data_IF_133354868830
#
_entry.id   IF_133354868830
#
_cell.length_a   1.000
_cell.length_b   1.000
_cell.length_c   1.000
_cell.angle_alpha   90.00
_cell.angle_beta   90.00
_cell.angle_gamma   90.00
#
_symmetry.space_group_name_H-M   'P 1'
#
loop_
_entity.id
_entity.type
_entity.pdbx_description
1 polymer ?
#
# COMPACT_ATOMS: atom_id res chain seq x y z
N UNK A 1 -0.95 11.81 1.89
CA UNK A 1 -1.73 11.01 1.59
C UNK A 1 -1.71 11.12 -0.23
N UNK A 2 -0.45 11.57 -0.65
CA UNK A 2 0.22 11.46 -1.95
C UNK A 2 1.21 10.46 -2.28
N UNK A 3 1.73 10.29 -1.29
CA UNK A 3 3.63 9.38 -1.17
C UNK A 3 2.48 7.75 -1.36
N UNK A 4 2.24 8.11 -0.09
CA UNK A 4 2.24 7.04 0.33
C UNK A 4 0.55 5.66 -0.09
N UNK A 5 0.57 4.99 -0.53
CA UNK A 5 -0.51 4.18 -1.48
C UNK A 5 -1.01 2.87 -0.04
N UNK A 6 -2.16 2.69 -0.64
CA UNK A 6 -2.72 1.61 0.01
C UNK A 6 -2.25 0.45 -0.52
N UNK A 7 -0.68 0.11 -0.36
CA UNK A 7 -0.30 -1.20 -1.03
C UNK A 7 -0.59 -2.52 -0.32
N UNK A 8 -0.64 -2.11 1.03
CA UNK A 8 -1.36 -3.56 1.42
C UNK A 8 -2.78 -3.78 1.85
N UNK A 9 -3.50 -3.09 1.74
CA UNK A 9 -4.96 -3.65 2.26
C UNK A 9 -5.32 -3.88 0.85
N UNK A 10 -5.43 -2.72 -0.23
CA UNK A 10 -5.93 -2.94 -1.25
C UNK A 10 -4.92 -3.98 -3.06
N UNK A 11 -3.85 -3.44 -2.28
CA UNK A 11 -2.26 -3.92 -3.47
C UNK A 11 -2.38 -5.46 -3.52
N UNK A 12 -2.03 -5.95 -2.26
CA UNK A 12 -1.75 -7.12 -2.12
C UNK A 12 -2.62 -8.30 -2.65
N UNK A 13 -4.47 -8.13 -2.27
CA UNK A 13 -5.35 -8.67 -2.77
C UNK A 13 -5.57 -9.01 -4.16
N UNK A 14 -5.46 -7.46 -4.88
CA UNK A 14 -5.37 -7.44 -6.44
C UNK A 14 -4.22 -8.18 -6.99
N UNK A 15 -2.73 -7.65 -6.71
CA UNK A 15 -1.86 -9.03 -7.05
C UNK A 15 -1.64 -10.13 -7.09
N UNK A 16 -2.52 -10.91 -5.65
CA UNK A 16 -2.89 -12.57 -5.66
C UNK A 16 -3.92 -12.39 -6.61
N UNK A 17 -5.29 -11.55 -7.36
CA UNK A 17 -5.96 -12.10 -8.33
C UNK A 17 -5.15 -12.57 -9.19
N UNK A 18 -4.52 -11.06 -9.51
CA UNK A 18 -3.76 -11.12 -11.45
C UNK A 18 -2.61 -12.00 -11.72
N UNK A 19 -1.87 -12.37 -10.46
CA UNK A 19 -0.51 -12.78 -10.89
C UNK A 19 -0.41 -14.04 -10.11
N UNK A 20 -1.44 -14.46 -8.83
CA UNK A 20 -1.23 -15.78 -8.35
C UNK A 20 -0.76 -15.25 -6.99
N UNK A 21 0.25 -16.26 -6.52
CA UNK A 21 1.18 -16.73 -5.64
C UNK A 21 2.13 -15.80 -6.15
N UNK A 22 3.02 -15.79 -7.49
CA UNK A 22 3.67 -14.57 -7.20
C UNK A 22 3.87 -13.20 -7.43
N UNK A 23 2.32 -13.12 -7.91
CA UNK A 23 2.26 -11.14 -7.52
C UNK A 23 1.85 -11.40 -5.80
N UNK A 24 1.44 -12.14 -5.19
CA UNK A 24 1.19 -11.82 -3.77
C UNK A 24 2.51 -11.74 -3.01
N UNK A 25 3.67 -12.46 -3.58
CA UNK A 25 4.67 -12.06 -2.88
C UNK A 25 5.58 -10.87 -3.22
N UNK A 26 5.79 -10.53 -4.57
CA UNK A 26 6.37 -9.48 -4.37
C UNK A 26 5.60 -8.04 -3.64
N UNK A 27 4.07 -8.43 -4.37
CA UNK A 27 3.25 -7.25 -3.80
C UNK A 27 3.65 -6.83 -2.22
N UNK A 28 3.34 -8.21 -1.69
CA UNK A 28 3.82 -8.14 -0.16
C UNK A 28 5.36 -7.74 0.52
N UNK A 29 6.52 -7.96 -0.62
CA UNK A 29 7.64 -6.93 -0.61
C UNK A 29 7.63 -5.45 -0.46
N UNK A 30 6.99 -5.05 -1.59
CA UNK A 30 6.72 -3.73 -1.85
C UNK A 30 5.55 -3.38 -0.81
N UNK A 31 4.79 -3.76 -0.12
CA UNK A 31 4.12 -3.77 0.72
C UNK A 31 4.92 -2.90 2.27
N UNK A 32 5.38 -4.42 2.53
CA UNK A 32 6.22 -3.96 3.51
C UNK A 32 7.51 -2.95 3.68
N UNK A 33 7.80 -2.59 2.48
CA UNK A 33 8.76 -1.22 2.15
C UNK A 33 7.88 -0.03 2.41
N UNK A 34 6.61 0.27 1.53
CA UNK A 34 5.79 1.27 2.14
C UNK A 34 5.52 1.05 3.16
N UNK A 35 5.07 0.27 4.42
CA UNK A 35 4.94 0.20 5.45
C UNK A 35 5.98 0.70 6.44
N UNK A 36 6.88 0.35 5.89
CA UNK A 36 8.52 1.16 6.60
C UNK A 36 8.38 2.52 6.39
N UNK A 37 7.73 2.95 5.29
CA UNK A 37 7.84 4.37 4.72
C UNK A 37 6.58 4.96 5.55
N UNK A 38 5.58 4.52 5.80
CA UNK A 38 4.69 5.14 6.70
C UNK A 38 5.33 5.07 7.67
N UNK A 39 5.62 4.78 8.50
CA UNK A 39 6.50 4.93 10.12
C UNK A 39 7.69 5.59 10.28
N UNK A 40 8.10 6.07 8.85
CA UNK A 40 9.51 6.63 9.13
C UNK A 40 9.52 8.19 8.86
N UNK A 41 8.91 7.88 7.00
CA UNK A 41 8.67 9.32 6.68
C UNK A 41 6.91 9.85 7.11
N UNK A 42 6.42 8.77 7.05
CA UNK A 42 4.82 9.81 7.10
C UNK A 42 4.89 10.09 8.65
N UNK A 43 5.52 9.73 9.65
CA UNK A 43 5.27 10.30 10.99
C UNK A 43 6.38 11.49 10.71
N UNK A 44 7.44 11.65 9.87
CA UNK A 44 8.55 12.45 9.86
C UNK A 44 7.39 13.67 9.48
N UNK A 45 6.87 13.54 8.26
CA UNK A 45 5.92 14.58 7.83
C UNK A 45 4.64 15.10 8.26
N UNK A 46 4.26 13.89 9.30
CA UNK A 46 3.49 14.36 9.95
C UNK A 46 3.36 15.30 11.48
N UNK A 47 4.59 15.01 12.13
CA UNK A 47 4.80 15.10 13.35
C UNK A 47 6.22 16.64 13.36
N UNK A 48 6.86 16.64 12.29
CA UNK A 48 7.78 17.41 11.48
C UNK A 48 8.73 17.45 12.32
N UNK A 49 9.17 16.16 12.65
CA UNK A 49 10.67 15.98 13.93
C UNK A 49 10.72 14.03 13.51
N UNK A 50 12.40 13.90 13.57
CA UNK A 50 12.49 12.16 13.44
C UNK A 50 12.21 11.88 14.54
N UNK A 51 11.71 10.62 14.66
CA UNK A 51 11.82 9.44 16.17
C UNK A 51 12.02 8.63 15.55
N UNK A 52 12.80 8.63 16.23
CA UNK A 52 13.84 6.44 15.80
C UNK A 52 13.13 5.75 16.63
N UNK A 53 12.34 6.35 17.67
CA UNK A 53 11.78 5.61 18.92
C UNK A 53 10.83 4.95 18.70
N UNK A 54 9.96 5.16 17.69
CA UNK A 54 8.53 4.92 16.97
C UNK A 54 8.59 4.34 16.02
N UNK A 55 10.21 4.25 15.23
CA UNK A 55 10.33 2.88 14.34
C UNK A 55 10.66 2.03 14.63
N UNK A 56 10.99 1.99 15.82
CA UNK A 56 12.28 0.90 16.50
C UNK A 56 10.93 0.04 18.09
N UNK A 57 9.45 0.59 18.21
CA UNK A 57 8.57 -0.05 18.25
C UNK A 57 7.46 -0.76 18.09
N UNK A 58 7.44 0.02 16.46
CA UNK A 58 6.84 -0.65 15.23
C UNK A 58 6.77 -1.98 14.90
N UNK A 59 6.00 -3.40 15.58
CA UNK A 59 6.41 -4.34 14.89
C UNK A 59 6.07 -4.90 13.73
N UNK A 60 6.35 -4.20 12.50
CA UNK A 60 6.29 -4.41 11.21
C UNK A 60 7.44 -4.21 10.74
N UNK A 61 8.58 -3.18 11.10
CA UNK A 61 10.16 -3.26 11.12
C UNK A 61 10.52 -4.50 11.82
N UNK A 62 9.95 -5.19 12.57
CA UNK A 62 10.94 -6.48 12.82
C UNK A 62 10.51 -7.65 12.32
N UNK A 63 9.10 -7.61 11.56
CA UNK A 63 8.64 -8.93 10.61
C UNK A 63 10.03 -8.97 9.60
N UNK A 64 9.81 -7.35 9.42
CA UNK A 64 10.67 -7.15 7.76
C UNK A 64 12.00 -7.56 8.12
N UNK A 65 13.04 -7.14 9.10
CA UNK A 65 14.23 -7.62 9.31
C UNK A 65 14.41 -9.15 9.58
N UNK A 66 13.18 -9.90 10.08
CA UNK A 66 13.20 -11.35 9.98
C UNK A 66 13.48 -12.09 8.69
N UNK A 67 11.99 -11.81 7.88
CA UNK A 67 12.13 -12.04 6.53
C UNK A 67 13.25 -11.65 5.92
N UNK A 68 14.28 -10.64 5.98
CA UNK A 68 15.50 -9.94 5.56
C UNK A 68 16.55 -11.27 5.90
N UNK A 69 16.33 -11.84 6.80
CA UNK A 69 17.48 -12.63 7.65
C UNK A 69 17.12 -14.08 7.02
N UNK A 70 15.93 -14.46 6.95
CA UNK A 70 14.95 -15.57 6.21
C UNK A 70 15.90 -15.68 4.46
N UNK A 71 15.26 -14.78 3.90
CA UNK A 71 15.62 -14.50 2.49
C UNK A 71 17.36 -14.80 2.41
N UNK A 72 18.33 -13.76 2.96
CA UNK A 72 19.64 -14.09 2.92
C UNK A 72 20.15 -15.00 3.15
N UNK A 73 20.12 -15.60 4.01
CA UNK A 73 20.37 -17.15 4.66
C UNK A 73 20.00 -18.00 4.03
N UNK A 74 18.90 -17.97 3.28
CA UNK A 74 18.12 -18.97 2.68
C UNK A 74 17.88 -19.84 3.31
N UNK A 75 17.03 -19.72 4.57
CA UNK A 75 16.35 -20.12 6.03
C UNK A 75 14.90 -20.86 5.01
N UNK A 76 14.70 -22.27 4.75
CA UNK A 76 13.83 -22.95 4.67
C UNK A 76 13.12 -22.61 5.89
N UNK A 77 11.80 -22.35 5.66
CA UNK A 77 10.48 -21.71 6.57
C UNK A 77 10.15 -23.16 7.36
N UNK A 78 9.93 -23.59 8.43
CA UNK A 78 9.35 -24.59 9.03
C UNK A 78 8.47 -24.75 8.44
N UNK A 79 7.30 -25.63 8.01
CA UNK A 79 5.92 -26.20 7.42
C UNK A 79 4.64 -25.38 8.44
N UNK A 80 5.16 -25.82 9.68
CA UNK A 80 4.11 -25.20 10.71
C UNK A 80 3.99 -23.91 10.67
N UNK A 81 4.92 -22.71 10.35
CA UNK A 81 5.19 -21.41 10.14
C UNK A 81 4.32 -21.21 8.85
N UNK A 82 4.93 -21.67 7.68
CA UNK A 82 4.14 -21.67 5.98
C UNK A 82 2.67 -21.66 6.32
N UNK A 83 2.47 -22.38 7.07
CA UNK A 83 0.86 -23.15 7.40
C UNK A 83 0.19 -22.18 8.04
N UNK A 84 0.46 -21.41 9.31
CA UNK A 84 0.23 -20.64 9.81
C UNK A 84 0.16 -19.27 9.48
N UNK A 85 1.43 -18.75 8.75
CA UNK A 85 1.17 -17.24 8.53
C UNK A 85 0.03 -17.25 6.99
N UNK A 86 0.09 -18.25 6.44
CA UNK A 86 -0.65 -18.52 5.20
C UNK A 86 -2.63 -18.51 5.46
N UNK A 87 -2.87 -19.10 6.75
CA UNK A 87 -4.11 -18.83 7.26
C UNK A 87 -4.41 -17.44 7.71
N UNK A 88 -3.41 -16.58 8.33
CA UNK A 88 -3.77 -15.54 8.89
C UNK A 88 -3.29 -14.61 7.68
N UNK A 89 -2.64 -14.84 7.02
CA UNK A 89 -2.59 -13.51 5.47
C UNK A 89 -3.92 -14.07 5.10
N UNK A 90 -5.02 -15.33 4.30
CA UNK A 90 -5.98 -14.60 4.17
C UNK A 90 -7.04 -13.95 4.93
N UNK A 91 -6.92 -14.72 6.56
CA UNK A 91 -8.06 -13.95 7.82
C UNK A 91 -7.90 -12.34 7.35
N UNK A 92 -6.62 -11.95 7.75
CA UNK A 92 -5.29 -10.64 7.78
C UNK A 92 -6.41 -9.89 6.23
N UNK A 93 -6.31 -10.57 5.07
CA UNK A 93 -7.29 -9.60 4.09
C UNK A 93 -8.48 -9.48 4.41
N UNK A 94 -9.21 -10.51 4.27
CA UNK A 94 -10.72 -10.28 4.40
C UNK A 94 -11.25 -9.03 5.63
N UNK A 95 -10.01 -9.46 6.65
CA UNK A 95 -10.30 -8.45 7.66
C UNK A 95 -9.82 -7.16 7.74
N UNK A 96 -8.75 -6.78 6.81
CA UNK A 96 -8.69 -5.30 6.36
C UNK A 96 -9.66 -4.79 5.04
N UNK A 97 -9.98 -5.70 4.59
CA UNK A 97 -11.04 -5.37 3.13
C UNK A 97 -12.62 -4.71 3.92
N UNK A 98 -12.99 -5.39 5.00
CA UNK A 98 -14.09 -5.15 5.78
C UNK A 98 -13.89 -3.82 6.39
N UNK A 99 -12.62 -3.97 7.30
CA UNK A 99 -12.01 -2.70 7.93
C UNK A 99 -12.13 -1.20 6.97
N UNK A 100 -11.83 -1.51 5.99
CA UNK A 100 -11.79 -0.46 4.83
C UNK A 100 -13.32 0.02 4.40
N UNK A 101 -13.56 -0.81 4.45
CA UNK A 101 -15.75 -0.83 4.36
C UNK A 101 -16.20 -0.01 5.30
N UNK A 102 -15.89 -0.27 6.73
CA UNK A 102 -16.31 0.35 7.61
C UNK A 102 -15.75 2.21 7.57
N UNK A 103 -14.40 1.94 7.40
CA UNK A 103 -13.75 3.35 7.33
C UNK A 103 -14.40 4.28 6.56
N UNK A 104 -14.83 3.61 5.28
CA UNK A 104 -15.35 4.77 4.26
C UNK A 104 -16.53 5.24 4.76
N UNK A 105 -17.38 4.84 5.33
CA UNK A 105 -18.47 4.53 6.25
C UNK A 105 -18.63 6.26 7.27
N UNK A 106 -17.40 6.34 7.82
CA UNK A 106 -17.60 6.99 8.82
C UNK A 106 -16.56 8.64 8.47
N UNK A 107 -16.44 8.97 7.50
CA UNK A 107 -15.61 9.87 7.24
C UNK A 107 -16.43 11.02 6.89
N UNK A 108 -16.22 12.11 7.19
CA UNK A 108 -16.84 13.74 6.47
C UNK A 108 -16.12 13.87 5.40
N UNK A 109 -17.23 14.30 4.45
CA UNK A 109 -16.22 15.14 2.74
C UNK A 109 -15.44 16.54 2.99
N UNK A 110 -14.76 16.67 2.66
CA UNK A 110 -14.22 18.05 2.13
C UNK A 110 -13.96 17.68 1.01
N UNK A 111 -14.61 18.22 0.23
CA UNK A 111 -14.64 17.97 -1.75
C UNK A 111 -13.58 18.24 -1.85
N UNK A 112 -13.38 20.06 -2.61
CA UNK A 112 -12.81 20.83 -3.35
C UNK A 112 -11.52 20.05 -3.10
N UNK A 113 -10.20 19.70 -2.14
CA UNK A 113 -9.22 19.75 -2.28
C UNK A 113 -8.99 18.20 -2.46
N UNK A 114 -9.46 17.51 -1.51
CA UNK A 114 -9.82 16.17 -1.88
C UNK A 114 -9.65 15.49 -3.30
N UNK A 115 -10.68 16.57 -4.00
CA UNK A 115 -10.75 15.72 -5.17
C UNK A 115 -9.45 15.49 -5.88
N UNK A 116 -8.58 16.84 -6.87
CA UNK A 116 -7.51 17.17 -7.02
C UNK A 116 -6.26 16.40 -6.44
N UNK A 117 -6.06 16.55 -5.16
CA UNK A 117 -5.32 15.09 -4.05
C UNK A 117 -5.81 13.70 -4.76
N UNK A 118 -6.86 13.30 -5.29
CA UNK A 118 -6.70 11.76 -5.52
C UNK A 118 -6.93 11.39 -6.85
N UNK A 119 -6.89 12.89 -7.85
CA UNK A 119 -6.93 12.42 -9.10
C UNK A 119 -5.41 12.70 -9.18
N UNK A 120 -4.95 13.50 -8.90
CA UNK A 120 -3.27 13.42 -8.76
C UNK A 120 -2.62 11.98 -8.18
N UNK A 121 -2.91 11.45 -7.25
CA UNK A 121 -2.66 9.98 -6.69
C UNK A 121 -2.81 9.16 -7.37
N UNK A 122 -4.12 8.77 -8.23
CA UNK A 122 -4.81 7.69 -9.45
C UNK A 122 -4.03 7.90 -10.47
N UNK A 123 -3.54 8.65 -10.80
CA UNK A 123 -2.71 9.39 -12.33
C UNK A 123 -0.98 9.30 -11.80
N UNK A 124 -0.76 9.88 -10.96
CA UNK A 124 0.88 10.35 -11.49
C UNK A 124 1.28 8.77 -10.71
N UNK A 125 0.56 8.19 -9.79
CA UNK A 125 1.05 6.81 -9.57
C UNK A 125 1.65 6.06 -10.60
N UNK A 126 0.45 5.41 -11.22
CA UNK A 126 0.54 4.86 -12.50
C UNK A 126 1.88 5.41 -13.58
N UNK A 127 1.56 6.23 -14.00
CA UNK A 127 2.43 7.00 -14.82
C UNK A 127 4.11 7.28 -14.51
N UNK A 128 4.04 7.45 -13.18
CA UNK A 128 5.85 7.45 -12.44
C UNK A 128 5.92 5.87 -12.36
N UNK A 129 5.17 4.88 -12.06
CA UNK A 129 5.68 3.12 -11.81
C UNK A 129 5.59 2.97 -13.72
N UNK A 130 5.06 3.40 -14.80
CA UNK A 130 5.87 3.08 -15.78
C UNK A 130 6.59 3.90 -16.41
N UNK A 131 7.01 5.15 -16.24
CA UNK A 131 8.60 5.51 -16.30
C UNK A 131 9.36 5.13 -15.68
N UNK A 132 9.05 4.56 -14.50
CA UNK A 132 10.22 3.65 -13.63
C UNK A 132 10.59 2.29 -14.49
N UNK A 133 9.50 2.07 -15.08
CA UNK A 133 9.83 0.14 -15.62
C UNK A 133 10.41 0.71 -17.04
N UNK A 134 10.10 1.59 -17.82
CA UNK A 134 10.52 1.51 -19.24
C UNK A 134 11.89 2.58 -18.81
N UNK A 135 12.71 2.79 -17.97
CA UNK A 135 13.63 3.52 -17.59
C UNK A 135 14.89 2.31 -17.28
N UNK A 136 14.07 1.54 -16.38
CA UNK A 136 14.95 0.21 -15.97
C UNK A 136 14.77 -1.25 -16.53
N UNK A 137 14.07 -0.81 -17.61
CA UNK A 137 13.76 -1.91 -18.29
C UNK A 137 13.18 -2.94 -17.69
N UNK A 138 12.26 -2.90 -16.53
CA UNK A 138 11.79 -3.98 -16.05
C UNK A 138 10.51 -4.74 -16.67
N UNK A 139 10.49 -5.97 -16.99
CA UNK A 139 10.06 -6.98 -17.32
C UNK A 139 9.15 -7.58 -16.58
N UNK A 140 8.27 -8.64 -16.83
CA UNK A 140 7.20 -9.61 -16.23
C UNK A 140 6.45 -9.42 -14.94
N UNK A 141 6.41 -9.69 -13.83
CA UNK A 141 5.28 -10.00 -13.14
C UNK A 141 5.65 -8.98 -12.22
N UNK A 142 7.02 -8.91 -12.10
CA UNK A 142 7.47 -7.87 -10.87
C UNK A 142 7.04 -6.27 -11.59
N UNK A 143 7.45 -6.25 -12.82
CA UNK A 143 6.99 -4.86 -13.66
C UNK A 143 4.99 -5.11 -13.53
N UNK A 144 4.09 -5.55 -13.69
CA UNK A 144 2.95 -5.39 -13.46
C UNK A 144 2.66 -5.23 -12.57
N UNK A 145 3.39 -6.03 -11.25
CA UNK A 145 2.85 -5.74 -9.73
C UNK A 145 3.40 -4.82 -9.67
N UNK A 146 4.60 -4.28 -9.80
CA UNK A 146 4.86 -2.40 -9.33
C UNK A 146 3.86 -1.37 -10.30
N UNK A 147 3.36 -1.68 -11.16
CA UNK A 147 1.80 -0.95 -11.56
C UNK A 147 1.10 -0.58 -10.99
N UNK A 148 0.62 -2.25 -10.74
CA UNK A 148 -0.59 -2.19 -10.53
C UNK A 148 -0.37 -1.78 -8.60
N UNK A 149 0.51 -2.02 -7.81
CA UNK A 149 0.37 -1.22 -6.34
C UNK A 149 1.07 0.38 -6.72
N UNK A 150 1.11 1.13 -7.36
CA UNK A 150 1.29 2.32 -7.79
C UNK A 150 0.11 3.03 -8.19
N UNK A 151 -0.81 2.05 -8.50
CA UNK A 151 -1.83 2.71 -9.12
C UNK A 151 -3.03 2.51 -7.83
N UNK A 152 -2.38 2.01 -6.39
CA UNK A 152 -3.72 2.17 -5.54
C UNK A 152 -3.87 3.19 -4.99
N UNK A 153 -4.80 4.08 -4.29
CA UNK A 153 -5.56 4.94 -3.76
C UNK A 153 -4.43 5.08 -2.55
N UNK A 154 -5.16 6.25 -1.52
CA UNK A 154 -4.12 6.56 -0.75
C UNK A 154 -4.30 6.05 0.24
N UNK A 155 -3.30 5.87 1.68
CA UNK A 155 -3.75 3.90 2.79
C UNK A 155 -4.30 5.09 3.57
N UNK A 156 -4.72 4.37 4.22
CA UNK A 156 -5.71 4.39 5.78
C UNK A 156 -4.59 4.88 6.58
N UNK A 157 -3.43 4.32 6.19
CA UNK A 157 -2.25 4.59 7.39
C UNK A 157 -1.71 6.01 7.42
N UNK A 158 -2.08 6.72 6.52
CA UNK A 158 -2.11 7.84 6.59
C UNK A 158 -2.99 8.49 7.20
N UNK A 159 -4.44 7.85 7.32
CA UNK A 159 -4.91 8.66 8.27
C UNK A 159 -4.69 8.22 10.13
N UNK A 160 -4.41 7.17 10.39
CA UNK A 160 -4.24 7.02 11.41
C UNK A 160 -2.90 7.83 11.85
N UNK A 161 -1.35 8.02 11.41
CA UNK A 161 -0.91 8.24 11.51
C UNK A 161 -0.85 10.40 11.35
N UNK A 162 -1.60 11.02 10.34
CA UNK A 162 -2.20 12.16 10.89
C UNK A 162 -3.07 12.47 11.89
N UNK A 163 -3.78 11.47 12.15
CA UNK A 163 -5.25 11.53 13.90
C UNK A 163 -4.04 11.46 14.99
N UNK A 164 -2.85 10.85 14.87
CA UNK A 164 -1.77 10.41 15.85
C UNK A 164 -0.89 11.82 15.89
N UNK A 165 -0.53 13.17 15.33
CA UNK A 165 0.63 14.05 15.11
C UNK A 165 -0.50 15.25 14.55
N UNK A 166 -0.94 15.42 13.49
CA UNK A 166 -1.25 16.28 12.62
C UNK A 166 -2.41 17.12 13.22
N UNK A 167 -3.15 18.12 13.06
CA UNK A 167 -4.53 19.27 13.50
C UNK A 167 -5.35 18.63 12.68
N UNK A 168 -6.76 18.93 13.14
CA UNK A 168 -8.00 18.27 12.75
C UNK A 168 -7.89 18.37 11.18
N UNK A 169 -7.92 19.95 11.16
CA UNK A 169 -8.16 20.05 9.49
C UNK A 169 -7.52 19.35 8.52
N UNK A 170 -6.00 19.17 8.83
CA UNK A 170 -5.51 18.29 8.23
C UNK A 170 -5.78 17.00 8.53
N UNK A 171 -6.16 16.15 9.25
CA UNK A 171 -6.67 14.51 9.08
C UNK A 171 -7.57 14.52 8.47
N UNK A 172 -8.61 15.34 8.32
CA UNK A 172 -10.11 15.68 7.68
C UNK A 172 -10.06 15.65 5.98
N UNK A 173 -8.99 16.43 6.04
CA UNK A 173 -8.26 16.45 4.02
C UNK A 173 -8.07 15.07 3.79
N UNK A 174 -7.10 14.54 4.93
CA UNK A 174 -6.82 13.10 4.50
C UNK A 174 -7.80 11.59 4.40
N UNK A 175 -8.49 12.32 5.35
CA UNK A 175 -9.69 11.01 5.40
C UNK A 175 -10.45 11.21 4.09
N UNK A 176 -10.93 12.83 3.63
CA UNK A 176 -11.62 12.46 2.47
C UNK A 176 -10.72 12.32 1.35
N UNK A 177 -9.63 12.34 1.15
CA UNK A 177 -8.66 12.16 0.01
C UNK A 177 -8.55 10.62 0.19
N UNK A 178 -8.31 9.97 1.41
CA UNK A 178 -8.86 8.73 0.96
C UNK A 178 -9.77 8.05 0.65
N UNK A 179 -10.99 8.47 1.35
CA UNK A 179 -12.52 8.43 0.81
C UNK A 179 -12.38 8.60 -0.84
N UNK A 180 -12.25 9.70 -1.19
CA UNK A 180 -12.17 10.23 -2.84
C UNK A 180 -11.01 9.36 -3.63
N UNK A 181 -10.37 9.35 -3.15
CA UNK A 181 -9.26 8.43 -4.36
C UNK A 181 -9.79 6.67 -4.31
N UNK A 182 -10.10 6.32 -3.46
CA UNK A 182 -10.58 4.78 -3.20
C UNK A 182 -11.68 5.08 -4.19
N UNK A 183 -13.00 5.73 -3.69
CA UNK A 183 -14.17 5.57 -4.95
C UNK A 183 -13.73 5.58 -6.20
N UNK A 184 -12.39 6.52 -6.69
CA UNK A 184 -11.65 6.73 -8.06
C UNK A 184 -11.11 5.32 -8.22
N UNK A 185 -10.35 5.04 -7.26
CA UNK A 185 -9.87 3.55 -7.72
C UNK A 185 -10.47 2.46 -8.49
N UNK A 186 -12.03 2.57 -8.16
CA UNK A 186 -12.95 1.50 -8.53
C UNK A 186 -12.77 1.53 -10.32
N UNK A 187 -12.33 2.75 -10.29
CA UNK A 187 -12.43 2.83 -12.27
C UNK A 187 -11.27 2.72 -12.69
N UNK A 188 -10.22 3.20 -11.72
CA UNK A 188 -8.68 3.53 -12.56
C UNK A 188 -8.17 2.10 -12.45
N UNK A 189 -8.36 1.40 -11.46
CA UNK A 189 -7.60 -0.23 -11.37
C UNK A 189 -7.78 -1.17 -12.00
N UNK A 190 -9.30 -1.53 -12.56
CA UNK A 190 -9.66 -2.36 -13.62
C UNK A 190 -8.90 -1.92 -15.07
N UNK A 191 -8.93 -1.01 -15.02
CA UNK A 191 -7.55 -0.61 -16.18
C UNK A 191 -6.44 -0.76 -16.13
N UNK A 192 -5.94 -0.34 -14.79
CA UNK A 192 -4.07 -0.36 -14.84
C UNK A 192 -4.65 -2.26 -15.09
N UNK A 193 -5.05 -2.61 -14.28
CA UNK A 193 -4.88 -4.12 -14.04
C UNK A 193 -4.79 -4.81 -15.87
N UNK A 194 -5.98 -4.43 -16.19
CA UNK A 194 -6.08 -4.60 -17.97
C UNK A 194 -4.56 -4.65 -18.75
N UNK A 195 -4.18 -3.53 -18.32
CA UNK A 195 -2.67 -3.10 -18.88
C UNK A 195 -1.96 -4.12 -18.32
N UNK A 196 -1.51 -4.34 -17.13
CA UNK A 196 -0.29 -4.92 -16.54
C UNK A 196 -0.30 -6.56 -16.73
N UNK A 197 -1.68 -7.10 -17.05
CA UNK A 197 -1.83 -8.23 -17.55
C UNK A 197 -1.82 -8.38 -18.98
N UNK A 198 -1.75 -7.41 -19.50
CA UNK A 198 -1.42 -7.99 -21.14
C UNK A 198 -0.26 -7.30 -21.69
N UNK A 199 0.95 -6.69 -20.82
CA UNK A 199 1.90 -6.68 -21.45
C UNK A 199 2.99 -6.80 -20.67
N UNK A 200 2.35 -7.39 -19.08
CA UNK A 200 3.61 -7.66 -18.19
C UNK A 200 3.43 -9.43 -17.94
N UNK A 201 2.72 -10.08 -18.50
CA UNK A 201 2.66 -11.13 -18.03
C UNK A 201 3.50 -12.40 -18.35
#
# INVERSE_FOLDING_TARGET
PLILPNTGNMGIPICLFAYGSQGLGIASAIASVIILFHFTLGIFLAKKKFSLDIVIKSPPVYAIIISVIFLYFQIETPLFLENTTFLLTYATIFLVLMSLGIALTRFKFSLKDSIILSLCRVILGPLIAFIIIYNFDLSGFAAGVLLIQSAMPSAILNYLVGSMYSPKKVVDSIASTIVVSTVMSFFTIPVVVFFALKYFN
#
